data_IF_608808411071
#
_entry.id   IF_608808411071
#
_cell.length_a   1.000
_cell.length_b   1.000
_cell.length_c   1.000
_cell.angle_alpha   90.00
_cell.angle_beta   90.00
_cell.angle_gamma   90.00
#
_symmetry.space_group_name_H-M   'P 1'
#
loop_
_entity.id
_entity.type
_entity.pdbx_description
1 polymer ?
#
# COMPACT_ATOMS: atom_id res chain seq x y z
N UNK A 1 -43.01 -22.73 16.29
CA UNK A 1 -42.96 -22.35 14.76
C UNK A 1 -41.76 -21.51 14.24
N UNK A 2 -41.08 -20.69 15.17
CA UNK A 2 -40.51 -19.72 14.64
C UNK A 2 -38.53 -20.33 14.86
N UNK A 3 -38.49 -21.41 15.47
CA UNK A 3 -37.03 -21.89 15.01
C UNK A 3 -36.50 -22.72 13.81
N UNK A 4 -38.06 -22.94 12.90
CA UNK A 4 -37.90 -23.66 11.67
C UNK A 4 -37.28 -22.48 10.64
N UNK A 5 -37.87 -21.69 10.73
CA UNK A 5 -38.14 -20.42 9.92
C UNK A 5 -36.75 -19.52 9.52
N UNK A 6 -36.17 -19.71 10.82
CA UNK A 6 -34.86 -19.14 11.01
C UNK A 6 -33.74 -19.65 10.55
N UNK A 7 -33.68 -21.17 10.51
CA UNK A 7 -33.03 -22.43 10.30
C UNK A 7 -32.72 -22.08 8.28
N UNK A 8 -33.87 -22.32 7.89
CA UNK A 8 -33.94 -22.17 6.58
C UNK A 8 -33.37 -20.65 5.71
N UNK A 9 -33.40 -19.53 6.65
CA UNK A 9 -33.12 -18.35 6.26
C UNK A 9 -31.26 -18.35 6.07
N UNK A 10 -30.84 -18.68 7.08
CA UNK A 10 -29.45 -18.89 7.28
C UNK A 10 -29.07 -19.83 6.29
N UNK A 11 -29.39 -21.24 5.89
CA UNK A 11 -28.75 -22.27 4.95
C UNK A 11 -28.89 -21.27 3.69
N UNK A 12 -30.02 -20.91 3.15
CA UNK A 12 -30.35 -19.87 1.93
C UNK A 12 -29.15 -18.80 1.78
N UNK A 13 -28.88 -18.11 2.76
CA UNK A 13 -27.71 -16.98 3.06
C UNK A 13 -26.67 -17.90 2.87
N UNK A 14 -26.18 -18.93 3.29
CA UNK A 14 -24.54 -19.36 3.76
C UNK A 14 -24.81 -20.27 2.08
N UNK A 15 -25.71 -20.63 1.41
CA UNK A 15 -25.75 -21.12 -0.16
C UNK A 15 -25.17 -20.40 -1.11
N UNK A 16 -26.51 -18.99 -0.70
CA UNK A 16 -26.01 -17.30 -1.76
C UNK A 16 -24.81 -17.01 -1.77
N UNK A 17 -23.87 -16.67 -0.20
CA UNK A 17 -22.38 -16.27 -0.11
C UNK A 17 -21.93 -17.61 -0.68
N UNK A 18 -21.73 -18.55 -0.33
CA UNK A 18 -20.85 -19.10 -0.80
C UNK A 18 -20.98 -19.61 -2.38
N UNK A 19 -22.45 -19.32 -3.04
CA UNK A 19 -22.43 -18.75 -4.44
C UNK A 19 -22.10 -17.97 -5.20
N UNK A 20 -21.98 -17.07 -4.62
CA UNK A 20 -21.20 -15.85 -5.43
C UNK A 20 -19.80 -16.20 -5.18
N UNK A 21 -19.32 -16.60 -4.03
CA UNK A 21 -17.50 -16.69 -3.93
C UNK A 21 -17.58 -17.79 -4.62
N UNK A 22 -17.87 -19.03 -4.40
CA UNK A 22 -17.45 -20.07 -5.73
C UNK A 22 -17.83 -19.29 -7.46
N UNK A 23 -18.74 -18.26 -7.58
CA UNK A 23 -18.71 -17.46 -8.92
C UNK A 23 -17.31 -16.49 -8.96
N UNK A 24 -16.96 -15.93 -8.41
CA UNK A 24 -15.91 -15.09 -8.31
C UNK A 24 -14.37 -15.37 -7.77
N UNK A 25 -14.78 -16.53 -7.13
CA UNK A 25 -13.44 -17.03 -6.33
C UNK A 25 -12.70 -18.14 -7.18
N UNK A 26 -13.82 -19.16 -7.96
CA UNK A 26 -13.16 -19.91 -8.58
C UNK A 26 -11.86 -20.82 -8.90
N UNK A 27 -10.89 -20.07 -9.28
CA UNK A 27 -9.64 -19.74 -9.79
C UNK A 27 -8.48 -19.41 -8.37
N UNK A 28 -8.94 -19.20 -7.37
CA UNK A 28 -7.94 -18.88 -6.53
C UNK A 28 -7.81 -19.77 -5.07
N UNK A 29 -7.25 -21.08 -4.74
CA UNK A 29 -6.34 -21.41 -3.49
C UNK A 29 -7.52 -22.33 -3.12
N UNK A 30 -7.67 -23.70 -2.74
CA UNK A 30 -8.44 -24.11 -1.92
C UNK A 30 -8.02 -24.07 -0.48
N UNK A 31 -8.32 -22.74 -0.21
CA UNK A 31 -8.12 -22.65 1.60
C UNK A 31 -9.62 -21.64 1.75
N UNK A 32 -10.78 -21.90 1.40
CA UNK A 32 -11.99 -20.65 2.01
C UNK A 32 -12.50 -21.29 2.51
N UNK A 33 -11.97 -21.31 4.48
CA UNK A 33 -12.94 -21.60 5.73
C UNK A 33 -14.59 -21.18 4.79
N UNK A 34 -15.79 -21.45 4.93
CA UNK A 34 -16.61 -21.28 4.43
C UNK A 34 -17.03 -19.77 5.55
N UNK A 35 -17.37 -18.54 5.28
CA UNK A 35 -17.59 -17.65 6.16
C UNK A 35 -18.69 -18.15 7.25
N UNK A 36 -18.33 -18.50 8.13
CA UNK A 36 -19.27 -18.71 9.71
C UNK A 36 -19.55 -17.62 9.50
N UNK A 37 -21.26 -17.39 9.32
CA UNK A 37 -22.09 -16.36 9.80
C UNK A 37 -22.85 -17.27 11.52
N UNK A 38 -22.43 -18.37 11.57
CA UNK A 38 -22.90 -18.75 13.06
C UNK A 38 -22.92 -17.65 14.11
N UNK A 39 -23.71 -17.18 14.58
CA UNK A 39 -24.52 -16.13 16.01
C UNK A 39 -24.20 -14.54 15.17
N UNK A 40 -24.41 -14.32 13.95
CA UNK A 40 -25.48 -13.07 13.63
C UNK A 40 -26.39 -13.17 13.38
N UNK A 41 -27.30 -12.44 14.58
CA UNK A 41 -28.85 -12.81 15.06
C UNK A 41 -29.02 -11.68 13.60
N UNK A 42 -30.44 -11.72 12.84
CA UNK A 42 -30.43 -10.83 12.06
C UNK A 42 -32.23 -10.88 11.96
N UNK A 43 -32.10 -9.33 12.51
CA UNK A 43 -33.90 -8.89 11.92
C UNK A 43 -33.98 -8.99 10.37
N UNK A 44 -35.30 -9.58 10.30
CA UNK A 44 -35.89 -9.70 9.58
C UNK A 44 -35.82 -8.12 7.98
N UNK A 45 -35.41 -7.15 8.43
CA UNK A 45 -35.92 -5.66 7.61
C UNK A 45 -34.28 -5.32 7.01
N UNK A 46 -33.49 -5.26 7.49
CA UNK A 46 -32.26 -5.38 6.45
C UNK A 46 -31.56 -5.62 5.31
N UNK A 47 -31.61 -5.96 4.52
CA UNK A 47 -31.58 -6.57 3.02
C UNK A 47 -29.82 -6.73 3.02
N UNK A 48 -29.54 -8.30 3.11
CA UNK A 48 -28.51 -8.82 3.80
C UNK A 48 -27.98 -8.75 1.88
N UNK A 49 -28.58 -9.11 1.56
CA UNK A 49 -28.11 -9.38 -0.48
C UNK A 49 -27.76 -8.11 -1.06
N UNK A 50 -28.43 -6.96 -0.63
CA UNK A 50 -27.87 -5.63 -0.74
C UNK A 50 -26.37 -5.29 -0.03
N UNK A 51 -26.15 -5.51 0.90
CA UNK A 51 -25.07 -5.56 1.95
C UNK A 51 -23.73 -6.23 1.10
N UNK A 52 -24.32 -7.16 0.70
CA UNK A 52 -23.19 -8.29 -0.05
C UNK A 52 -23.39 -7.85 -1.51
N UNK A 53 -23.78 -7.26 -2.29
CA UNK A 53 -23.84 -7.42 -3.76
C UNK A 53 -23.15 -5.81 -3.95
N UNK A 54 -22.90 -4.85 -2.65
CA UNK A 54 -22.60 -3.87 -2.84
C UNK A 54 -21.16 -3.95 -2.12
N UNK A 55 -20.50 -5.04 -1.03
CA UNK A 55 -19.58 -4.93 -0.87
C UNK A 55 -18.59 -6.35 -1.71
N UNK A 56 -19.38 -6.89 -2.68
CA UNK A 56 -18.82 -7.57 -3.60
C UNK A 56 -18.17 -6.84 -4.71
N UNK A 57 -18.56 -5.66 -4.87
CA UNK A 57 -17.23 -4.38 -5.42
C UNK A 57 -16.18 -4.37 -4.69
N UNK A 58 -15.50 -4.33 -3.75
CA UNK A 58 -14.14 -4.19 -2.86
C UNK A 58 -13.23 -5.20 -3.54
N UNK A 59 -13.41 -5.66 -3.88
CA UNK A 59 -12.25 -7.15 -4.43
C UNK A 59 -10.84 -6.33 -4.97
N UNK A 60 -10.09 -6.62 -4.50
CA UNK A 60 -8.73 -6.27 -4.93
C UNK A 60 -8.43 -6.77 -6.18
N UNK A 61 -7.66 -6.66 -7.08
CA UNK A 61 -7.23 -7.55 -8.42
C UNK A 61 -6.62 -8.70 -7.80
N UNK A 62 -7.39 -9.87 -8.82
CA UNK A 62 -6.49 -11.08 -8.18
C UNK A 62 -5.13 -10.90 -9.48
N UNK A 63 -3.96 -11.38 -8.27
CA UNK A 63 -2.39 -11.28 -8.94
C UNK A 63 -2.70 -11.96 -10.04
N UNK A 64 -3.45 -12.96 -10.04
CA UNK A 64 -3.52 -14.07 -11.26
C UNK A 64 -4.23 -13.52 -12.82
N UNK A 65 -4.95 -12.21 -12.62
CA UNK A 65 -5.15 -11.33 -13.11
C UNK A 65 -4.76 -10.39 -14.31
N UNK A 66 -3.63 -10.03 -13.40
CA UNK A 66 -2.46 -8.77 -13.50
C UNK A 66 -2.08 -9.49 -14.56
N UNK A 67 -1.50 -8.69 -16.01
CA UNK A 67 -0.52 -8.97 -17.02
C UNK A 67 0.50 -8.81 -16.44
N UNK A 68 1.44 -10.17 -17.05
CA UNK A 68 3.06 -10.36 -16.68
C UNK A 68 3.72 -9.64 -18.12
N UNK A 69 3.17 -9.08 -19.12
CA UNK A 69 4.06 -8.61 -20.01
C UNK A 69 3.34 -6.87 -19.73
N UNK A 70 4.19 -6.35 -20.98
CA UNK A 70 4.41 -4.65 -20.33
C UNK A 70 3.44 -4.14 -21.39
N UNK A 71 2.82 -3.18 -20.86
CA UNK A 71 1.56 -2.72 -21.11
C UNK A 71 2.15 -1.05 -22.19
N UNK A 72 1.26 -0.62 -22.91
CA UNK A 72 1.58 0.75 -23.66
C UNK A 72 0.03 1.46 -22.48
N UNK A 73 0.52 2.66 -22.58
CA UNK A 73 -0.73 3.93 -21.68
C UNK A 73 -2.05 3.22 -21.62
N UNK A 74 -2.28 3.04 -23.29
CA UNK A 74 -3.87 2.31 -23.97
C UNK A 74 -3.95 1.20 -23.28
N UNK A 75 -3.58 0.44 -23.74
CA UNK A 75 -3.73 -1.06 -23.29
C UNK A 75 -4.22 -1.07 -21.28
N UNK A 76 -3.01 -0.54 -20.65
CA UNK A 76 -2.93 -0.14 -19.22
C UNK A 76 -4.18 0.23 -18.60
N UNK A 77 -4.74 1.85 -19.19
CA UNK A 77 -6.13 2.38 -19.22
C UNK A 77 -7.32 1.53 -19.14
N UNK A 78 -7.37 0.73 -20.55
CA UNK A 78 -8.13 -0.45 -20.55
C UNK A 78 -8.54 -0.88 -19.34
N UNK A 79 -6.97 -2.59 -18.83
CA UNK A 79 -7.15 -3.02 -17.87
C UNK A 79 -7.46 -2.41 -16.83
N UNK A 80 -7.17 -0.98 -16.49
CA UNK A 80 -7.44 -0.85 -14.91
C UNK A 80 -9.26 -0.29 -15.11
N UNK A 81 -9.89 0.08 -16.71
CA UNK A 81 -11.38 0.16 -16.32
C UNK A 81 -11.92 -0.84 -16.37
N UNK A 82 -11.18 -2.08 -17.10
CA UNK A 82 -12.13 -3.56 -16.80
C UNK A 82 -12.19 -3.93 -15.59
N UNK A 83 -11.03 -3.98 -15.03
CA UNK A 83 -11.06 -4.31 -13.56
C UNK A 83 -11.82 -3.83 -12.12
N UNK A 84 -11.63 -2.77 -12.57
CA UNK A 84 -12.14 -1.47 -11.30
C UNK A 84 -13.43 -0.97 -11.86
N UNK A 85 -13.49 -0.52 -12.93
CA UNK A 85 -14.94 0.26 -13.57
C UNK A 85 -15.74 -0.17 -12.70
N UNK A 86 -16.36 -1.27 -12.48
CA UNK A 86 -17.83 -1.96 -11.74
C UNK A 86 -17.50 -1.46 -10.38
N UNK A 87 -16.58 -0.62 -9.54
CA UNK A 87 -16.47 0.18 -8.72
C UNK A 87 -16.88 1.62 -8.48
N UNK A 88 -17.06 2.06 -9.31
CA UNK A 88 -17.29 3.52 -9.53
C UNK A 88 -19.06 3.68 -9.24
N UNK A 89 -19.14 4.55 -8.34
CA UNK A 89 -20.01 5.29 -7.73
C UNK A 89 -21.48 5.93 -8.58
N UNK A 90 -20.94 6.92 -10.20
CA UNK A 90 -21.32 7.10 -10.99
C UNK A 90 -20.48 6.86 -12.01
N UNK A 91 -21.25 6.46 -13.27
CA UNK A 91 -20.84 5.41 -14.07
C UNK A 91 -20.47 6.42 -15.40
N UNK A 92 -20.33 8.01 -15.41
CA UNK A 92 -19.02 8.71 -15.68
C UNK A 92 -17.58 9.10 -15.19
N UNK A 93 -17.47 8.46 -14.00
CA UNK A 93 -16.16 8.94 -13.55
C UNK A 93 -14.97 7.70 -14.10
N UNK A 94 -13.74 8.13 -14.77
CA UNK A 94 -12.62 7.44 -15.15
C UNK A 94 -11.93 6.78 -13.98
N UNK A 95 -11.67 5.30 -13.65
CA UNK A 95 -10.84 4.78 -12.99
C UNK A 95 -9.83 5.39 -13.09
N UNK A 96 -9.03 5.30 -13.84
CA UNK A 96 -7.45 6.31 -14.26
C UNK A 96 -7.25 6.49 -15.51
N UNK A 97 -7.07 8.05 -15.70
CA UNK A 97 -6.86 8.61 -17.09
C UNK A 97 -5.30 8.55 -17.04
N UNK A 98 -4.93 8.67 -18.59
CA UNK A 98 -3.46 9.12 -18.93
C UNK A 98 -3.22 10.14 -18.41
N UNK A 99 -3.94 11.42 -17.52
CA UNK A 99 -3.65 12.47 -17.26
C UNK A 99 -3.10 11.95 -15.39
N UNK A 100 -3.95 11.25 -15.31
CA UNK A 100 -3.75 10.92 -13.71
C UNK A 100 -2.30 10.34 -13.88
N UNK A 101 -2.10 9.18 -14.90
CA UNK A 101 -0.64 8.41 -14.51
C UNK A 101 0.32 9.06 -14.52
N UNK A 102 0.19 10.06 -16.04
CA UNK A 102 1.16 11.38 -15.81
C UNK A 102 1.51 11.77 -14.34
N UNK A 103 0.64 12.31 -14.39
CA UNK A 103 0.69 13.40 -12.76
C UNK A 103 1.49 12.33 -12.04
N UNK A 104 1.37 11.05 -11.69
CA UNK A 104 1.81 10.04 -10.40
C UNK A 104 3.29 10.42 -10.66
N UNK A 105 3.62 9.67 -12.35
CA UNK A 105 4.58 9.53 -12.49
C UNK A 105 5.90 10.87 -12.57
N UNK A 106 5.54 12.51 -12.57
CA UNK A 106 5.92 13.39 -12.78
C UNK A 106 5.81 13.77 -11.18
N UNK A 107 5.00 13.25 -10.15
CA UNK A 107 5.30 13.68 -8.89
C UNK A 107 6.11 12.70 -7.67
N UNK A 108 6.39 11.44 -8.66
CA UNK A 108 7.76 10.15 -8.18
C UNK A 108 6.36 9.49 -7.15
N UNK A 109 5.37 9.66 -7.50
CA UNK A 109 4.14 8.40 -6.92
C UNK A 109 4.44 7.00 -7.84
N UNK A 110 4.90 7.19 -8.96
CA UNK A 110 5.32 6.64 -9.89
C UNK A 110 6.42 6.23 -10.49
N UNK A 111 7.33 5.26 -10.36
CA UNK A 111 8.10 5.41 -11.43
C UNK A 111 8.31 5.46 -12.97
N UNK A 112 9.36 5.98 -13.33
CA UNK A 112 8.93 6.46 -14.80
C UNK A 112 9.03 4.87 -16.00
N UNK A 113 7.90 5.02 -16.83
CA UNK A 113 8.11 3.27 -17.58
C UNK A 113 9.30 3.35 -18.25
N UNK A 114 10.05 2.39 -18.77
CA UNK A 114 10.32 2.01 -19.87
C UNK A 114 10.53 1.98 -21.49
N UNK A 115 10.76 2.67 -21.85
CA UNK A 115 10.00 2.87 -23.29
C UNK A 115 8.97 3.14 -23.75
N UNK A 116 8.33 3.83 -22.97
CA UNK A 116 6.74 4.11 -22.72
C UNK A 116 6.12 2.41 -22.27
N UNK A 117 6.48 1.72 -21.64
CA UNK A 117 5.74 0.43 -21.27
C UNK A 117 5.86 0.25 -19.79
N UNK A 118 4.54 0.19 -19.58
CA UNK A 118 4.43 0.05 -17.85
C UNK A 118 4.22 -2.07 -17.16
N UNK A 119 5.36 -1.98 -17.10
CA UNK A 119 5.27 -3.51 -16.36
C UNK A 119 4.24 -3.84 -15.14
N UNK A 120 4.37 -5.00 -14.85
CA UNK A 120 3.69 -5.43 -13.60
C UNK A 120 3.84 -4.80 -12.21
N UNK A 121 5.13 -4.23 -11.92
CA UNK A 121 4.89 -3.66 -10.99
C UNK A 121 4.20 -2.37 -11.01
N UNK A 122 4.25 -1.39 -12.08
CA UNK A 122 3.82 -0.29 -12.85
C UNK A 122 2.37 -0.51 -11.98
N UNK A 123 1.27 -2.04 -12.27
CA UNK A 123 0.14 -1.93 -12.52
C UNK A 123 -0.40 -2.10 -11.35
N UNK A 124 0.67 -3.25 -10.24
CA UNK A 124 0.41 -2.93 -8.70
C UNK A 124 0.31 -1.54 -8.13
N UNK A 125 1.77 -0.81 -8.00
CA UNK A 125 1.33 0.35 -7.34
C UNK A 125 0.61 1.14 -7.76
N UNK A 126 -0.43 1.01 -9.62
CA UNK A 126 -1.76 1.82 -9.96
C UNK A 126 -2.56 1.83 -9.38
N UNK A 127 -2.99 0.05 -8.98
CA UNK A 127 -4.26 -0.76 -8.16
C UNK A 127 -3.52 -0.11 -6.39
N UNK A 128 -2.68 -0.09 -5.91
CA UNK A 128 -2.78 0.62 -4.87
C UNK A 128 -3.30 2.03 -4.34
N UNK A 129 -2.33 2.56 -5.53
CA UNK A 129 -3.06 4.11 -5.90
C UNK A 129 -4.22 4.38 -5.71
N UNK A 130 -4.91 3.99 -6.67
CA UNK A 130 -6.67 3.85 -6.67
C UNK A 130 -7.31 3.35 -5.74
N UNK A 131 -7.11 2.51 -5.06
CA UNK A 131 -7.75 1.91 -3.05
C UNK A 131 -7.31 3.26 -2.09
N UNK A 132 -5.74 3.71 -2.28
CA UNK A 132 -5.58 4.62 -1.59
C UNK A 132 -6.09 6.12 -1.50
N UNK A 133 -6.18 6.68 -2.77
CA UNK A 133 -6.53 8.00 -3.33
C UNK A 133 -8.14 8.65 -2.51
N UNK A 134 -8.77 7.62 -2.14
CA UNK A 134 -10.22 7.97 -1.37
C UNK A 134 -9.98 8.33 -0.33
N UNK A 135 -9.14 8.30 0.68
CA UNK A 135 -8.33 7.88 1.86
C UNK A 135 -7.15 8.89 2.25
N UNK A 136 -6.51 8.88 1.22
CA UNK A 136 -5.19 9.33 1.42
C UNK A 136 -4.87 10.65 1.13
N UNK A 137 -4.27 11.34 1.06
CA UNK A 137 -3.66 12.34 0.44
C UNK A 137 -2.65 12.10 -0.52
N UNK A 138 -2.09 12.69 -1.85
CA UNK A 138 -0.90 12.13 -2.60
C UNK A 138 0.03 12.23 -1.69
N UNK A 139 0.49 12.79 -1.16
CA UNK A 139 1.65 12.66 -0.10
C UNK A 139 1.75 12.11 0.44
N UNK A 140 0.60 11.39 1.42
CA UNK A 140 0.59 10.04 2.09
C UNK A 140 0.82 8.91 1.70
N UNK A 141 0.29 8.75 0.08
CA UNK A 141 0.41 7.72 -0.82
C UNK A 141 1.93 8.01 -1.02
N UNK A 142 2.42 8.85 -1.29
CA UNK A 142 3.53 9.23 -1.45
C UNK A 142 4.61 8.45 -0.46
N UNK A 143 4.58 9.32 0.71
CA UNK A 143 5.29 8.34 1.89
C UNK A 143 5.39 7.18 1.93
N UNK A 144 3.84 6.59 1.89
CA UNK A 144 4.09 5.17 2.22
C UNK A 144 4.07 4.26 1.08
N UNK A 145 4.70 4.59 -0.05
CA UNK A 145 4.90 3.60 -1.03
C UNK A 145 6.40 3.79 -1.61
N UNK A 146 7.19 4.39 -1.28
CA UNK A 146 8.22 5.29 -1.60
C UNK A 146 9.25 3.81 -0.97
N UNK A 147 8.91 3.25 0.43
CA UNK A 147 9.91 2.59 0.30
C UNK A 147 9.45 1.38 -0.36
N UNK A 148 8.68 0.55 -0.21
CA UNK A 148 8.05 -0.06 -1.52
C UNK A 148 8.87 -0.04 -2.95
N UNK A 149 8.63 0.90 -3.50
CA UNK A 149 9.79 1.41 -4.63
C UNK A 149 10.82 1.24 -4.63
N UNK A 150 11.40 1.76 -3.62
CA UNK A 150 12.85 1.80 -3.25
C UNK A 150 13.59 0.01 -2.93
N UNK A 151 12.69 -0.73 -2.36
CA UNK A 151 13.02 -1.76 -1.36
C UNK A 151 12.59 -2.65 -3.02
N UNK A 152 12.00 -3.21 -3.48
CA UNK A 152 10.78 -3.77 -3.66
C UNK A 152 10.19 -3.83 -5.92
N UNK A 153 10.44 -2.68 -5.99
CA UNK A 153 10.26 -2.39 -7.43
C UNK A 153 11.25 -3.05 -8.36
N UNK A 154 12.42 -2.86 -8.18
CA UNK A 154 13.34 -3.43 -9.76
C UNK A 154 14.65 -4.00 -8.86
N UNK A 155 14.19 -4.64 -7.49
CA UNK A 155 15.51 -5.38 -6.39
C UNK A 155 14.57 -6.36 -5.62
N UNK A 156 15.21 -7.76 -5.67
CA UNK A 156 14.94 -8.61 -4.85
C UNK A 156 15.07 -8.34 -3.53
N UNK A 157 14.92 -7.30 -2.69
CA UNK A 157 15.33 -7.50 -1.85
C UNK A 157 14.67 -8.80 -0.62
N UNK A 158 15.80 -9.16 -0.18
CA UNK A 158 15.30 -10.76 0.83
C UNK A 158 14.49 -11.79 -0.09
N UNK A 159 14.35 -12.01 -1.43
CA UNK A 159 14.17 -12.48 -2.51
C UNK A 159 13.21 -12.76 -2.72
N UNK A 160 11.90 -11.63 -2.41
CA UNK A 160 10.27 -10.82 -2.99
C UNK A 160 10.77 -9.66 -3.17
N UNK A 161 9.93 -10.02 -4.58
CA UNK A 161 9.62 -8.77 -5.22
C UNK A 161 7.80 -7.88 -4.82
N UNK A 162 7.74 -7.03 -5.64
CA UNK A 162 6.23 -5.91 -5.14
C UNK A 162 5.02 -6.96 -5.50
N UNK A 163 5.33 -8.18 -6.82
CA UNK A 163 4.75 -9.01 -6.76
C UNK A 163 4.11 -10.08 -5.81
N UNK A 164 5.57 -10.45 -4.87
CA UNK A 164 4.99 -11.83 -4.38
C UNK A 164 4.27 -10.86 -3.10
N UNK A 165 4.67 -9.55 -2.46
CA UNK A 165 4.26 -8.57 -1.80
C UNK A 165 2.83 -8.26 -1.71
N UNK A 166 2.14 -8.04 -2.76
CA UNK A 166 0.75 -8.25 -3.25
C UNK A 166 -0.35 -9.31 -3.28
N UNK A 167 0.73 -10.64 -3.71
CA UNK A 167 -0.25 -11.68 -3.87
C UNK A 167 -0.11 -12.12 -2.17
N UNK A 168 0.40 -11.80 -1.60
CA UNK A 168 0.47 -12.27 0.40
C UNK A 168 -0.17 -11.09 0.90
N UNK A 169 -0.78 -10.10 0.46
CA UNK A 169 -1.83 -9.01 0.82
C UNK A 169 -3.01 -9.12 0.52
N UNK A 170 -3.01 -9.56 -0.76
CA UNK A 170 -4.32 -10.25 -1.53
C UNK A 170 -4.55 -11.19 -0.63
N UNK A 171 -4.16 -12.01 -0.60
CA UNK A 171 -5.10 -13.59 0.09
C UNK A 171 -5.05 -13.05 1.57
N UNK A 172 -4.87 -12.07 2.65
CA UNK A 172 -5.32 -11.60 3.78
C UNK A 172 -6.65 -10.92 3.28
N UNK A 173 -6.35 -10.25 2.55
CA UNK A 173 -7.52 -9.17 2.39
C UNK A 173 -9.16 -9.59 1.77
N UNK A 174 -8.30 -11.07 0.94
CA UNK A 174 -9.88 -11.75 0.40
C UNK A 174 -10.31 -12.51 2.04
N UNK A 175 -9.48 -12.66 2.71
CA UNK A 175 -10.33 -12.94 4.44
C UNK A 175 -10.62 -11.98 4.91
N UNK A 176 -10.19 -11.02 5.34
CA UNK A 176 -10.48 -10.05 5.76
C UNK A 176 -12.07 -9.01 5.56
N UNK A 177 -11.95 -9.64 4.58
CA UNK A 177 -13.53 -9.37 3.57
C UNK A 177 -14.87 -9.66 4.19
N UNK A 178 -14.83 -11.43 4.56
CA UNK A 178 -15.97 -11.52 5.68
C UNK A 178 -15.93 -10.94 6.96
N UNK A 179 -15.30 -10.74 7.23
CA UNK A 179 -15.21 -9.78 8.64
C UNK A 179 -15.69 -8.42 8.76
N UNK A 180 -15.76 -7.82 7.41
CA UNK A 180 -16.06 -6.49 7.08
C UNK A 180 -17.50 -6.26 7.04
N UNK A 181 -18.21 -7.54 6.23
CA UNK A 181 -19.55 -8.00 5.62
C UNK A 181 -20.09 -8.36 7.41
N UNK A 182 -19.64 -9.23 7.86
CA UNK A 182 -20.37 -9.11 9.61
C UNK A 182 -20.35 -7.82 10.22
N UNK A 183 -19.19 -7.08 9.63
CA UNK A 183 -19.20 -5.84 10.80
C UNK A 183 -20.73 -4.70 10.46
N UNK A 184 -20.76 -4.55 8.95
CA UNK A 184 -21.70 -3.80 8.81
C UNK A 184 -23.33 -4.70 8.70
N UNK A 185 -23.23 -5.87 9.27
CA UNK A 185 -24.50 -6.81 9.45
C UNK A 185 -24.81 -5.77 10.65
N UNK A 186 -23.81 -6.11 11.82
CA UNK A 186 -23.91 -5.92 13.06
C UNK A 186 -24.25 -4.23 13.16
N UNK A 187 -23.71 -3.16 12.15
CA UNK A 187 -24.40 -2.23 12.64
C UNK A 187 -25.58 -2.10 11.84
N UNK A 188 -26.21 -2.60 11.21
CA UNK A 188 -27.46 -2.45 10.17
C UNK A 188 -28.38 -2.68 11.38
N UNK A 189 -28.23 -4.10 12.68
CA UNK A 189 -29.11 -4.32 13.55
C UNK A 189 -29.28 -3.59 14.69
N UNK A 190 -27.77 -2.62 14.86
CA UNK A 190 -27.83 -1.56 15.79
C UNK A 190 -28.68 -0.75 15.00
N UNK A 191 -28.80 -0.05 13.70
CA UNK A 191 -29.94 0.90 13.19
C UNK A 191 -31.29 0.51 13.49
N UNK A 192 -31.58 -0.81 12.74
CA UNK A 192 -32.76 -1.62 13.10
C UNK A 192 -33.61 -1.72 14.59
N UNK A 193 -32.60 -1.47 15.47
CA UNK A 193 -33.17 -1.41 17.10
C UNK A 193 -33.65 -0.25 17.43
N UNK A 194 -32.79 0.64 16.95
CA UNK A 194 -33.13 2.46 17.24
C UNK A 194 -34.42 2.86 16.19
N UNK A 195 -34.61 2.31 15.25
CA UNK A 195 -35.53 3.03 14.04
C UNK A 195 -36.08 1.59 13.61
N UNK A 196 -37.65 1.69 13.67
CA UNK A 196 -37.85 0.90 12.07
C UNK A 196 -37.89 1.39 11.20
N UNK A 197 -37.26 0.57 9.98
CA UNK A 197 -37.19 0.97 8.90
C UNK A 197 -38.50 0.71 7.88
N UNK A 198 -39.66 0.21 8.05
CA UNK A 198 -40.93 0.62 7.68
C UNK A 198 -41.33 1.30 7.86
N UNK A 199 -41.47 2.17 9.31
CA UNK A 199 -41.91 3.24 10.34
C UNK A 199 -41.21 4.73 9.83
N UNK A 200 -39.63 4.68 9.98
CA UNK A 200 -39.02 5.73 10.22
C UNK A 200 -38.25 5.45 9.34
N UNK A 201 -37.96 5.40 8.11
CA UNK A 201 -37.05 5.00 7.07
C UNK A 201 -35.99 5.91 6.89
N UNK A 202 -36.11 7.02 7.14
CA UNK A 202 -35.09 8.47 6.82
C UNK A 202 -34.46 8.00 8.32
N UNK A 203 -34.42 8.05 9.32
CA UNK A 203 -34.30 8.09 10.91
C UNK A 203 -33.26 6.71 10.58
N UNK A 204 -33.97 5.38 10.15
CA UNK A 204 -32.97 4.38 10.13
C UNK A 204 -32.09 4.45 9.56
N UNK A 205 -31.99 5.03 7.94
CA UNK A 205 -31.54 5.52 7.13
C UNK A 205 -29.92 6.33 7.97
N UNK A 206 -30.32 7.56 8.36
CA UNK A 206 -29.76 8.22 9.04
C UNK A 206 -28.69 7.84 9.88
N UNK A 207 -29.73 6.75 11.08
CA UNK A 207 -28.74 5.90 12.34
C UNK A 207 -27.67 5.00 11.86
N UNK A 208 -28.32 4.65 11.01
CA UNK A 208 -27.07 4.17 9.80
C UNK A 208 -25.73 4.25 9.05
N UNK A 209 -25.89 5.32 8.40
CA UNK A 209 -25.18 6.27 8.13
C UNK A 209 -24.29 6.81 8.90
N UNK A 210 -24.49 6.94 10.25
CA UNK A 210 -24.22 8.28 11.21
C UNK A 210 -22.77 6.97 11.92
N UNK A 211 -23.46 5.71 12.44
CA UNK A 211 -22.59 4.61 12.56
C UNK A 211 -21.80 4.09 11.78
N UNK A 212 -21.64 4.13 10.75
CA UNK A 212 -21.03 3.73 9.55
C UNK A 212 -19.99 4.62 9.35
N UNK A 213 -20.35 6.13 9.67
CA UNK A 213 -19.89 7.19 9.20
C UNK A 213 -18.57 7.31 10.14
N UNK A 214 -19.01 7.10 11.43
CA UNK A 214 -17.80 6.92 12.66
C UNK A 214 -17.08 6.03 13.09
N UNK A 215 -17.04 4.73 12.16
CA UNK A 215 -16.25 4.02 11.89
C UNK A 215 -15.73 3.90 11.35
N UNK A 216 -15.86 4.50 9.88
CA UNK A 216 -14.51 4.75 9.11
C UNK A 216 -13.82 6.03 9.40
N UNK A 217 -14.00 7.04 9.96
CA UNK A 217 -13.87 8.43 10.42
C UNK A 217 -12.39 7.90 11.20
N UNK A 218 -12.89 6.25 12.65
CA UNK A 218 -12.04 6.49 13.34
C UNK A 218 -10.86 5.60 12.22
N UNK A 219 -11.43 4.29 11.90
CA UNK A 219 -10.33 3.75 11.03
C UNK A 219 -8.97 4.28 10.21
N UNK A 220 -9.84 6.04 9.31
CA UNK A 220 -8.83 6.50 8.31
C UNK A 220 -7.97 7.25 9.41
N UNK A 221 -8.54 8.03 10.59
CA UNK A 221 -7.50 8.45 11.62
C UNK A 221 -6.23 7.79 12.24
N UNK A 222 -6.74 6.51 11.95
CA UNK A 222 -5.16 5.76 12.59
C UNK A 222 -4.80 5.11 11.08
N UNK A 223 -5.17 5.11 10.51
CA UNK A 223 -4.25 5.12 8.62
C UNK A 223 -3.62 6.21 8.77
N UNK A 224 -3.99 7.33 8.77
CA UNK A 224 -3.06 8.71 8.94
C UNK A 224 -2.02 8.52 9.64
N UNK A 225 -2.49 8.01 11.46
CA UNK A 225 -1.35 8.21 12.34
C UNK A 225 0.23 7.13 11.92
N UNK A 226 -0.09 5.94 11.02
CA UNK A 226 0.69 5.25 10.77
C UNK A 226 1.33 5.42 9.65
N UNK A 227 0.71 6.69 8.29
CA UNK A 227 1.31 7.09 7.84
C UNK A 227 2.40 8.34 7.91
N UNK A 228 2.17 8.93 9.44
CA UNK A 228 2.49 10.46 9.97
C UNK A 228 4.22 9.31 10.58
N UNK A 229 3.85 8.27 11.42
CA UNK A 229 5.01 7.54 12.19
C UNK A 229 6.01 7.10 10.78
N UNK A 230 5.57 6.71 9.51
CA UNK A 230 6.18 6.22 8.72
C UNK A 230 7.24 7.34 8.04
N UNK A 231 6.67 8.35 8.08
CA UNK A 231 7.82 9.95 7.71
C UNK A 231 8.26 10.25 8.74
N UNK A 232 7.84 10.28 10.11
CA UNK A 232 9.04 10.66 10.93
C UNK A 232 9.96 9.51 11.32
N UNK A 233 9.88 8.20 10.97
CA UNK A 233 11.05 7.04 10.88
C UNK A 233 11.75 7.52 9.28
N UNK A 234 11.36 7.51 8.56
CA UNK A 234 12.05 8.16 7.24
C UNK A 234 13.03 9.30 7.36
N UNK A 235 12.31 10.58 7.61
CA UNK A 235 13.19 11.85 8.17
C UNK A 235 14.12 11.53 9.23
N UNK A 236 14.05 11.04 10.03
CA UNK A 236 14.94 10.25 11.17
C UNK A 236 16.44 9.54 10.63
N UNK A 237 15.84 8.30 9.49
CA UNK A 237 17.02 7.78 9.01
C UNK A 237 17.35 8.73 8.45
N UNK A 238 16.94 9.42 7.60
CA UNK A 238 17.77 10.45 6.63
C UNK A 238 18.42 11.44 7.31
N UNK A 239 18.13 12.40 8.02
CA UNK A 239 19.15 12.91 9.06
C UNK A 239 20.24 11.97 9.85
N UNK A 240 19.75 10.83 10.20
CA UNK A 240 21.35 9.87 10.53
C UNK A 240 21.94 9.11 9.10
N UNK A 241 21.84 9.21 8.09
CA UNK A 241 22.44 9.13 7.16
C UNK A 241 23.04 9.98 6.67
N UNK A 242 22.77 11.41 6.61
CA UNK A 242 23.42 12.59 6.32
C UNK A 242 24.35 12.71 7.21
N UNK A 243 24.07 12.66 8.25
CA UNK A 243 25.32 12.90 9.71
C UNK A 243 26.47 12.32 9.63
N UNK A 244 25.88 10.77 9.29
CA UNK A 244 27.43 10.11 9.05
C UNK A 244 27.89 10.18 7.62
N UNK A 245 27.15 10.41 6.43
CA UNK A 245 27.81 10.69 4.96
C UNK A 245 29.10 12.31 5.90
N UNK A 246 28.44 13.27 6.56
CA UNK A 246 28.97 14.33 7.06
C UNK A 246 30.46 14.09 7.36
N UNK A 247 30.24 13.21 8.70
CA UNK A 247 31.46 12.78 9.62
C UNK A 247 32.12 12.08 8.69
N UNK A 248 32.31 11.03 7.89
CA UNK A 248 32.92 9.86 6.76
C UNK A 248 33.74 11.18 5.69
N UNK A 249 32.93 12.13 5.29
CA UNK A 249 33.45 13.58 4.63
C UNK A 249 34.81 13.89 5.66
N UNK A 250 34.54 14.40 6.45
CA UNK A 250 35.30 14.88 7.56
C UNK A 250 36.14 14.32 7.86
N UNK A 251 36.47 13.10 7.95
CA UNK A 251 37.37 11.73 8.20
C UNK A 251 38.11 12.02 7.55
N UNK A 252 37.95 11.74 5.50
CA UNK A 252 38.49 11.51 4.67
C UNK A 252 39.29 13.23 4.29
N UNK A 253 38.90 14.13 4.70
CA UNK A 253 39.22 15.54 4.44
C UNK A 253 40.50 15.67 5.32
N UNK A 254 40.24 15.37 6.64
CA UNK A 254 41.16 15.02 7.80
C UNK A 254 43.00 14.28 7.08
N UNK A 255 42.15 12.91 7.01
CA UNK A 255 43.37 12.14 6.08
C UNK A 255 44.02 12.67 5.32
N UNK A 256 43.11 13.12 4.15
CA UNK A 256 44.02 14.21 2.99
C UNK A 256 44.82 15.21 3.52
N UNK A 257 44.30 15.83 4.54
CA UNK A 257 45.11 17.18 5.18
C UNK A 257 46.53 16.79 5.83
N UNK A 258 46.58 15.50 6.76
CA UNK A 258 47.34 14.91 7.46
C UNK A 258 48.05 14.21 6.27
N UNK A 259 48.35 13.82 5.26
CA UNK A 259 49.01 13.29 4.03
C UNK A 259 49.69 14.52 3.15
N UNK A 260 49.27 15.23 3.43
CA UNK A 260 49.51 16.54 2.75
C UNK A 260 50.82 17.03 3.37
N UNK A 261 50.74 17.39 4.96
CA UNK A 261 51.37 17.75 5.62
C UNK A 261 52.71 16.72 5.63
N UNK A 262 52.88 15.81 5.41
CA UNK A 262 53.61 14.57 6.29
C UNK A 262 54.51 14.60 4.83
N UNK A 263 54.12 14.77 3.46
CA UNK A 263 54.79 15.19 2.09
C UNK A 263 55.65 15.95 2.39
N UNK A 264 55.11 17.40 2.83
CA UNK A 264 55.21 18.62 2.99
C UNK A 264 56.76 18.55 3.75
N UNK A 265 56.56 18.09 5.14
CA UNK A 265 57.57 17.46 6.13
C UNK A 265 58.94 16.96 5.70
N UNK A 266 58.28 16.11 4.80
CA UNK A 266 59.18 14.88 4.07
C UNK A 266 59.92 15.74 2.82
N UNK A 267 59.34 16.81 2.30
CA UNK A 267 59.74 17.55 1.08
C UNK A 267 60.75 18.73 1.98
N UNK A 268 60.53 19.56 2.70
CA UNK A 268 61.46 19.52 3.13
C UNK A 268 62.80 19.47 4.11
N UNK A 269 62.51 18.33 4.60
CA UNK A 269 63.70 17.45 5.28
C UNK A 269 64.88 17.01 4.28
N UNK A 270 64.20 16.54 2.75
CA UNK A 270 65.10 16.31 1.67
C UNK A 270 65.96 17.55 1.12
N UNK A 271 65.65 19.05 1.64
CA UNK A 271 66.18 20.47 0.81
C UNK A 271 67.33 20.60 2.03
N UNK A 272 67.45 19.88 3.15
CA UNK A 272 68.84 20.18 3.78
C UNK A 272 69.82 19.92 3.08
N UNK A 273 70.98 21.07 2.96
CA UNK A 273 72.34 20.53 2.20
C UNK A 273 72.96 19.61 3.20
N UNK A 274 74.09 18.44 2.91
CA UNK A 274 74.93 17.80 3.83
C UNK A 274 76.08 18.92 3.82
N UNK A 275 76.23 19.47 4.95
CA UNK A 275 77.11 20.62 5.11
C UNK A 275 78.11 20.13 6.11
N UNK A 276 78.89 18.93 6.40
CA UNK A 276 79.68 18.94 6.79
C UNK A 276 80.65 17.30 6.95
N UNK A 277 81.72 17.35 6.30
CA UNK A 277 82.48 16.25 5.91
C UNK A 277 83.91 17.10 4.95
N UNK A 278 84.64 18.20 5.13
CA UNK A 278 86.01 18.31 4.40
C UNK A 278 86.41 19.21 5.14
N UNK A 279 87.11 18.70 6.74
CA UNK A 279 88.10 19.61 7.09
C UNK A 279 88.64 18.64 8.01
N UNK A 280 89.52 17.79 7.64
CA UNK A 280 90.86 17.24 8.18
C UNK A 280 91.79 16.11 7.60
N UNK A 281 92.91 17.16 6.70
CA UNK A 281 93.83 16.20 6.23
C UNK A 281 94.97 16.55 5.53
N UNK A 282 95.49 17.94 5.94
CA UNK A 282 96.66 17.76 5.13
C UNK A 282 97.76 18.85 6.47
N UNK A 283 98.26 17.63 7.10
CA UNK A 283 99.82 18.15 7.82
C UNK A 283 100.81 16.97 7.88
N UNK A 284 101.43 16.65 7.28
CA UNK A 284 103.10 15.98 6.89
C UNK A 284 102.97 15.21 5.53
#
# INVERSE_FOLDING_TARGET
MHTAYTARTTVEICQFVNGIYEQHFRTAVPVCTPINIRGVYMDKKTNIKDIISMAGGLDYINPKDIPSIDLYMDQLTTFMEDQLGKNRRNGEDKVMTKTMINNYTKNNLLPSPNKKRYSKQHLILLIYIYYLKNMLSINDIQTLLEPLIDGYFDSNKDGKDISDIYAHLYEHLSQHYGDIIKDIVRTANKADAMYDPEKDSYLHDLSMISLLSVDIYAKKKYVEHLVDKLRQESEEDAKAKAKAQAQKAREQAAAKAAKAKQAQANAAKAKQPQASSAAEGKKK
#
